data_IF_468390105732
#
_entry.id   IF_468390105732
#
_cell.length_a   1.000
_cell.length_b   1.000
_cell.length_c   1.000
_cell.angle_alpha   90.00
_cell.angle_beta   90.00
_cell.angle_gamma   90.00
#
_symmetry.space_group_name_H-M   'P 1'
#
loop_
_entity.id
_entity.type
_entity.pdbx_description
1 polymer ?
#
# COMPACT_ATOMS: atom_id res chain seq x y z
N UNK A 1 28.10 24.83 7.85
CA UNK A 1 29.25 23.81 7.29
C UNK A 1 28.84 23.16 7.09
N UNK A 2 27.78 22.85 5.43
CA UNK A 2 29.02 22.91 4.43
C UNK A 2 30.49 22.15 4.26
N UNK A 3 29.02 20.93 3.86
CA UNK A 3 30.69 19.77 3.17
C UNK A 3 29.76 18.48 3.12
N UNK A 4 29.26 18.71 1.60
CA UNK A 4 29.83 17.88 0.11
C UNK A 4 29.79 16.76 0.68
N UNK A 5 29.22 15.67 0.49
CA UNK A 5 28.85 14.03 -0.51
C UNK A 5 28.39 14.67 -1.46
N UNK A 6 28.91 14.93 -2.55
CA UNK A 6 28.60 14.44 -3.97
C UNK A 6 29.28 13.14 -4.14
N UNK A 7 28.15 12.26 -4.33
CA UNK A 7 28.29 10.49 -4.56
C UNK A 7 27.17 10.19 -5.33
N UNK A 8 26.69 10.81 -6.44
CA UNK A 8 27.01 10.94 -7.90
C UNK A 8 26.95 8.71 -8.23
N UNK A 9 26.22 8.12 -8.36
CA UNK A 9 26.29 6.82 -8.91
C UNK A 9 24.71 6.58 -9.76
N UNK A 10 24.81 6.93 -11.12
CA UNK A 10 24.04 6.93 -11.99
C UNK A 10 24.09 4.86 -12.21
N UNK A 11 22.86 4.52 -12.34
CA UNK A 11 22.85 3.39 -12.90
C UNK A 11 21.60 2.92 -14.18
N UNK A 12 21.97 3.53 -14.91
CA UNK A 12 21.23 3.29 -15.89
C UNK A 12 21.20 1.38 -16.15
N UNK A 13 19.89 0.77 -16.21
CA UNK A 13 19.50 0.10 -17.01
C UNK A 13 19.21 -0.55 -17.78
N UNK A 14 18.62 0.00 -19.08
CA UNK A 14 17.64 -0.19 -20.21
C UNK A 14 17.37 -2.03 -20.57
N UNK A 15 16.80 -2.43 -20.41
CA UNK A 15 16.55 -3.89 -20.97
C UNK A 15 15.47 -4.12 -21.82
N UNK A 16 15.41 -3.48 -23.13
CA UNK A 16 13.89 -4.25 -23.84
C UNK A 16 14.35 -5.62 -24.46
N UNK A 17 13.56 -6.39 -24.18
CA UNK A 17 13.29 -7.56 -24.84
C UNK A 17 12.24 -8.29 -25.28
N UNK A 18 11.93 -8.02 -26.75
CA UNK A 18 10.57 -8.57 -27.03
C UNK A 18 11.59 -9.97 -27.68
N UNK A 19 10.73 -10.36 -27.35
CA UNK A 19 10.53 -12.20 -28.03
C UNK A 19 8.96 -12.30 -28.34
N UNK A 20 9.47 -12.59 -29.68
CA UNK A 20 7.95 -13.52 -30.63
C UNK A 20 7.64 -14.52 -30.22
N UNK A 21 6.27 -15.21 -29.69
CA UNK A 21 5.88 -16.72 -29.74
C UNK A 21 4.87 -16.82 -29.95
N UNK A 22 4.34 -17.08 -31.12
CA UNK A 22 3.03 -18.36 -31.57
C UNK A 22 2.96 -19.66 -31.49
N UNK A 23 2.35 -19.93 -31.20
CA UNK A 23 2.18 -21.51 -31.03
C UNK A 23 0.70 -21.94 -30.26
N UNK A 24 -0.19 -21.81 -30.23
CA UNK A 24 -1.22 -22.70 -31.29
C UNK A 24 -1.76 -24.03 -30.35
N UNK A 25 -2.73 -23.62 -29.53
CA UNK A 25 -3.84 -24.52 -29.45
C UNK A 25 -4.33 -26.47 -28.99
N UNK A 26 -5.75 -25.95 -27.81
CA UNK A 26 -5.54 -27.39 -27.69
C UNK A 26 -5.83 -27.72 -26.11
N UNK A 27 -7.09 -27.44 -25.51
CA UNK A 27 -7.17 -28.24 -24.14
C UNK A 27 -8.35 -27.29 -23.15
N UNK A 28 -9.34 -27.27 -24.12
CA UNK A 28 -10.89 -28.07 -23.17
C UNK A 28 -11.13 -27.58 -21.66
N UNK A 29 -12.47 -27.08 -21.68
CA UNK A 29 -12.97 -27.07 -20.74
C UNK A 29 -13.12 -27.02 -19.11
N UNK A 30 -13.06 -25.68 -18.48
CA UNK A 30 -13.61 -25.33 -17.40
C UNK A 30 -14.30 -23.87 -17.65
N UNK A 31 -15.65 -24.10 -17.51
CA UNK A 31 -16.47 -23.18 -17.13
C UNK A 31 -16.87 -22.80 -15.82
N UNK A 32 -15.97 -22.45 -15.62
CA UNK A 32 -15.00 -21.68 -14.59
C UNK A 32 -15.97 -19.89 -14.26
N UNK A 33 -17.49 -19.54 -13.89
CA UNK A 33 -18.66 -18.68 -13.59
C UNK A 33 -17.37 -17.89 -13.12
N UNK A 34 -17.31 -17.07 -14.27
CA UNK A 34 -16.48 -15.57 -13.94
C UNK A 34 -17.87 -14.88 -12.52
N UNK A 35 -17.94 -14.97 -11.95
CA UNK A 35 -18.47 -13.86 -10.65
C UNK A 35 -17.81 -12.85 -11.18
N UNK A 36 -18.57 -11.73 -11.44
CA UNK A 36 -17.77 -10.24 -11.80
C UNK A 36 -17.25 -10.27 -10.40
N UNK A 37 -16.41 -9.65 -10.31
CA UNK A 37 -15.43 -9.28 -9.14
C UNK A 37 -16.11 -7.92 -8.91
N UNK A 38 -17.06 -7.98 -7.64
CA UNK A 38 -17.67 -6.92 -6.91
C UNK A 38 -16.66 -5.93 -7.08
N UNK A 39 -16.34 -4.84 -7.62
CA UNK A 39 -15.52 -3.59 -7.41
C UNK A 39 -15.38 -3.56 -5.39
N UNK A 40 -14.77 -3.70 -5.06
CA UNK A 40 -14.70 -3.57 -3.78
C UNK A 40 -14.70 -2.07 -3.49
N UNK A 41 -16.42 -1.87 -2.50
CA UNK A 41 -16.52 -0.94 -2.37
C UNK A 41 -15.71 -0.15 -1.40
N UNK A 42 -14.85 1.04 -2.00
CA UNK A 42 -14.06 1.74 -1.63
C UNK A 42 -14.47 2.18 0.44
N UNK A 43 -14.01 1.74 1.38
CA UNK A 43 -14.72 2.19 2.52
C UNK A 43 -13.79 3.72 3.21
N UNK A 44 -14.08 4.72 1.98
CA UNK A 44 -13.77 5.67 2.63
C UNK A 44 -15.13 6.33 3.57
N UNK A 45 -14.94 6.27 4.85
CA UNK A 45 -15.90 7.52 5.60
C UNK A 45 -16.56 8.67 5.62
N UNK A 46 -17.34 8.67 5.91
CA UNK A 46 -18.36 10.49 5.21
C UNK A 46 -16.64 11.17 5.97
N UNK A 47 -16.49 11.04 6.39
CA UNK A 47 -15.10 12.02 6.51
C UNK A 47 -14.02 12.06 5.83
N UNK A 48 -14.01 10.89 5.31
CA UNK A 48 -12.61 11.32 4.02
C UNK A 48 -11.80 10.20 4.84
N UNK A 49 -11.67 9.96 6.14
CA UNK A 49 -10.51 8.55 6.18
C UNK A 49 -11.12 6.90 6.04
N UNK A 50 -9.55 6.12 5.74
CA UNK A 50 -10.08 4.81 5.35
C UNK A 50 -10.13 4.14 6.91
N UNK A 51 -10.61 2.95 6.64
CA UNK A 51 -10.71 1.75 7.71
C UNK A 51 -9.46 1.78 8.16
N UNK A 52 -9.35 1.39 9.19
CA UNK A 52 -7.25 0.77 9.46
C UNK A 52 -7.99 -0.58 9.36
N UNK A 53 -9.01 -1.20 9.34
CA UNK A 53 -8.93 -3.10 9.60
C UNK A 53 -9.75 -3.49 8.13
N UNK A 54 -10.39 -2.53 7.52
CA UNK A 54 -11.34 -3.01 6.28
C UNK A 54 -10.35 -2.21 5.03
N UNK A 55 -10.37 -1.39 4.93
CA UNK A 55 -9.63 -0.82 3.51
C UNK A 55 -9.13 -1.82 2.96
N UNK A 56 -8.26 -1.83 1.59
CA UNK A 56 -7.57 -2.81 0.98
C UNK A 56 -6.54 -2.40 0.68
N UNK A 57 -4.91 -2.65 0.38
CA UNK A 57 -4.12 -2.46 0.42
C UNK A 57 -3.95 -1.27 -1.18
N UNK A 58 -4.61 -1.62 -1.67
CA UNK A 58 -4.98 -1.03 -3.08
C UNK A 58 -5.14 0.69 -2.38
N UNK A 59 -7.02 0.64 -1.87
CA UNK A 59 -6.69 1.48 -1.24
C UNK A 59 -6.19 2.84 -0.32
N UNK A 60 -5.15 1.89 0.37
CA UNK A 60 -4.01 2.63 1.28
C UNK A 60 -3.52 2.95 1.07
N UNK A 61 -2.57 1.93 -0.11
CA UNK A 61 -1.47 2.93 -1.27
C UNK A 61 -1.87 4.15 -2.06
N UNK A 62 -2.94 3.73 -2.21
CA UNK A 62 -3.80 5.13 -3.05
C UNK A 62 -3.88 6.63 -2.57
N UNK A 63 -4.39 6.06 -1.59
CA UNK A 63 -4.07 7.39 -0.08
C UNK A 63 -2.96 7.84 0.19
N UNK A 64 -1.83 6.85 0.39
CA UNK A 64 -0.37 7.37 1.13
C UNK A 64 0.57 7.89 0.13
N UNK A 65 0.00 7.91 -1.41
CA UNK A 65 0.22 7.91 -2.57
C UNK A 65 0.28 9.87 -2.95
N UNK A 66 -1.26 9.47 -2.46
CA UNK A 66 -1.58 11.08 -2.57
C UNK A 66 -1.53 11.93 -1.16
N UNK A 67 -1.01 11.47 -0.54
CA UNK A 67 -0.50 12.05 0.69
C UNK A 67 0.80 12.57 0.39
N UNK A 68 1.60 11.82 -0.44
CA UNK A 68 3.07 12.14 -1.13
C UNK A 68 3.92 11.40 0.13
N UNK A 69 3.58 10.39 0.89
CA UNK A 69 4.26 9.18 1.40
C UNK A 69 5.08 8.42 0.53
N UNK A 70 6.52 8.15 1.21
CA UNK A 70 6.97 7.57 0.35
C UNK A 70 7.05 6.27 0.59
N UNK A 71 7.18 5.38 -0.54
CA UNK A 71 6.83 4.02 -0.56
C UNK A 71 5.82 3.52 0.25
N UNK A 72 4.56 3.97 -0.56
CA UNK A 72 3.11 3.69 -0.22
C UNK A 72 2.64 2.55 0.78
N UNK A 73 3.38 1.86 -1.14
CA UNK A 73 2.74 0.47 -1.22
C UNK A 73 3.24 -1.08 0.32
N UNK A 74 4.38 -0.19 0.84
CA UNK A 74 5.00 -1.27 1.66
C UNK A 74 4.21 -0.53 3.04
N UNK A 75 4.22 0.19 3.16
CA UNK A 75 3.39 1.06 4.61
C UNK A 75 1.86 0.53 4.47
N UNK A 76 1.15 -0.03 3.30
CA UNK A 76 -0.07 -0.28 3.03
C UNK A 76 -0.37 -1.62 3.59
N UNK A 77 1.19 -2.66 2.99
CA UNK A 77 0.94 -3.53 3.73
C UNK A 77 1.72 -4.44 5.06
N UNK A 78 2.27 -3.58 5.62
CA UNK A 78 2.45 -3.07 7.25
C UNK A 78 1.67 -3.56 7.98
N UNK A 79 0.52 -2.45 7.39
CA UNK A 79 -1.26 -1.99 8.25
C UNK A 79 -1.39 -3.09 8.01
N UNK A 80 -1.98 -4.08 6.97
CA UNK A 80 -2.92 -5.23 6.66
C UNK A 80 -2.04 -6.26 7.28
N UNK A 81 -0.47 -6.46 7.63
CA UNK A 81 0.05 -7.56 8.25
C UNK A 81 -0.48 -7.31 9.94
N UNK A 82 -0.35 -5.87 10.49
CA UNK A 82 -0.59 -5.54 11.80
C UNK A 82 -2.23 -5.76 12.45
N UNK A 83 -3.02 -5.84 11.08
CA UNK A 83 -4.23 -6.32 11.64
C UNK A 83 -4.72 -7.18 12.32
N UNK A 84 -5.70 -7.36 12.88
CA UNK A 84 -6.62 -6.21 13.43
C UNK A 84 -6.02 -5.32 14.58
N UNK A 85 -6.50 -4.05 14.67
CA UNK A 85 -6.60 -2.94 15.14
C UNK A 85 -7.55 -3.26 16.67
N UNK A 86 -7.43 -3.00 17.60
CA UNK A 86 -7.97 -2.69 18.47
C UNK A 86 -9.40 -1.12 18.35
N UNK A 87 -10.71 -1.74 18.32
CA UNK A 87 -11.30 -0.72 18.07
C UNK A 87 -11.49 0.57 19.12
N UNK A 88 -10.88 0.35 20.80
CA UNK A 88 -10.95 1.04 21.56
C UNK A 88 -9.12 1.58 21.95
N UNK A 89 -8.40 1.42 20.53
CA UNK A 89 -7.10 1.84 20.63
C UNK A 89 -7.43 3.40 19.38
N UNK A 90 -7.79 4.58 20.33
CA UNK A 90 -8.07 5.55 19.53
C UNK A 90 -6.84 6.21 18.89
N UNK A 91 -5.60 5.74 19.51
CA UNK A 91 -4.30 6.27 19.78
C UNK A 91 -3.04 5.33 18.77
N UNK A 92 -4.18 4.45 17.63
CA UNK A 92 -3.17 3.85 17.05
C UNK A 92 -2.48 3.15 17.88
N UNK A 93 -1.97 3.10 18.75
CA UNK A 93 -0.49 2.68 19.61
C UNK A 93 0.05 1.59 19.02
N UNK A 94 -0.67 0.24 18.57
CA UNK A 94 -0.51 -0.69 17.91
C UNK A 94 0.29 -0.30 16.74
N UNK A 95 -0.51 0.36 15.58
CA UNK A 95 0.17 0.92 14.27
C UNK A 95 1.21 1.55 14.40
N UNK A 96 1.32 2.78 15.40
CA UNK A 96 2.58 3.76 15.90
C UNK A 96 3.82 2.73 16.17
N UNK A 97 3.65 1.59 17.19
CA UNK A 97 4.73 0.85 17.20
C UNK A 97 5.24 0.07 15.98
N UNK A 98 4.14 -0.89 15.14
CA UNK A 98 4.69 -1.29 13.87
C UNK A 98 5.49 -0.65 13.22
N UNK A 99 5.15 0.71 12.65
CA UNK A 99 5.29 1.72 11.68
C UNK A 99 7.25 2.28 12.17
N UNK A 100 6.96 2.13 13.49
CA UNK A 100 8.03 2.62 14.10
C UNK A 100 9.42 1.69 14.10
N UNK A 101 8.92 -0.02 13.95
CA UNK A 101 9.64 -0.80 14.34
C UNK A 101 10.07 -1.11 12.56
N UNK A 102 9.61 -0.27 11.71
CA UNK A 102 9.80 -0.59 10.04
C UNK A 102 10.77 1.05 9.63
N UNK A 103 10.90 1.72 10.67
CA UNK A 103 12.01 3.09 10.96
C UNK A 103 10.99 3.76 10.17
N UNK A 104 9.26 3.98 10.33
CA UNK A 104 8.44 5.24 9.52
C UNK A 104 9.01 6.36 10.14
N UNK A 105 9.70 7.71 9.47
CA UNK A 105 9.70 8.62 9.76
C UNK A 105 8.24 9.32 10.55
N UNK A 106 8.87 10.17 11.50
CA UNK A 106 7.36 10.88 12.83
C UNK A 106 6.33 11.08 12.34
N UNK A 107 6.44 11.92 11.08
CA UNK A 107 6.00 12.97 10.21
C UNK A 107 5.12 11.80 9.36
N UNK A 108 5.78 10.87 8.97
CA UNK A 108 4.84 9.95 7.99
C UNK A 108 3.94 8.98 8.87
N UNK A 109 4.67 8.45 10.01
CA UNK A 109 3.43 8.01 11.11
C UNK A 109 2.49 8.63 11.32
N UNK A 110 2.18 9.94 11.73
CA UNK A 110 0.87 11.02 11.55
C UNK A 110 0.26 11.22 10.43
N UNK A 111 1.14 11.26 9.26
CA UNK A 111 0.04 11.78 8.38
C UNK A 111 -0.38 10.64 8.13
N UNK A 112 -0.22 9.08 8.12
CA UNK A 112 -0.53 7.87 8.09
C UNK A 112 -2.08 7.54 9.12
N UNK A 113 -1.58 7.94 10.32
CA UNK A 113 -2.80 7.94 11.19
C UNK A 113 -4.04 9.30 10.91
N UNK A 114 -3.82 10.32 10.37
CA UNK A 114 -4.81 11.27 10.21
C UNK A 114 -5.29 10.78 8.94
N UNK A 115 -4.88 9.61 7.87
CA UNK A 115 -5.99 9.08 6.99
C UNK A 115 -6.47 8.19 7.50
N UNK A 116 -6.73 7.66 8.52
CA UNK A 116 -7.55 6.16 9.34
C UNK A 116 -8.57 6.74 10.55
N UNK A 117 -9.21 5.20 10.72
CA UNK A 117 -10.28 5.63 11.56
C UNK A 117 -10.27 4.00 11.83
N UNK A 118 -10.79 4.04 13.13
CA UNK A 118 -11.12 2.44 13.91
C UNK A 118 -12.44 2.40 12.80
N UNK A 119 -13.40 1.03 13.49
CA UNK A 119 -14.61 0.54 12.88
C UNK A 119 -15.84 1.71 14.30
#
# INVERSE_FOLDING_TARGET
MRILRVVALLLALTIALAIAGCGEDSGDSATGATSPATPAASDAGADGKLSANNATVEELEAAFAAAGISNPGAWAHDIEHHRPFPADDTEFAKLRRGLAEHNAAPDVVETIIGLLKLP
#
